data_IF_578003408482
#
_entry.id   IF_578003408482
#
_cell.length_a   1.000
_cell.length_b   1.000
_cell.length_c   1.000
_cell.angle_alpha   90.00
_cell.angle_beta   90.00
_cell.angle_gamma   90.00
#
_symmetry.space_group_name_H-M   'P 1'
#
loop_
_entity.id
_entity.type
_entity.pdbx_description
1 polymer ?
#
# COMPACT_ATOMS: atom_id res chain seq x y z
N UNK A 1 14.30 6.46 2.09
CA UNK A 1 12.95 6.26 1.88
C UNK A 1 12.07 4.72 2.42
N UNK A 2 11.62 4.47 2.91
CA UNK A 2 11.17 3.28 3.67
C UNK A 2 10.03 2.33 2.42
N UNK A 3 9.95 1.39 2.55
CA UNK A 3 9.06 0.46 1.19
C UNK A 3 8.33 -0.66 2.57
N UNK A 4 7.25 -1.05 1.78
CA UNK A 4 6.69 -1.99 2.77
C UNK A 4 7.17 -3.51 2.48
N UNK A 5 7.87 -4.44 3.03
CA UNK A 5 8.25 -5.32 2.96
C UNK A 5 7.06 -6.74 2.88
N UNK A 6 5.83 -6.45 3.75
CA UNK A 6 4.73 -7.14 4.14
C UNK A 6 3.73 -6.08 4.76
N UNK A 7 3.04 -6.78 4.41
CA UNK A 7 1.53 -6.07 4.91
C UNK A 7 1.51 -5.19 6.76
N UNK A 8 2.85 -5.46 7.32
CA UNK A 8 2.67 -4.92 8.58
C UNK A 8 4.25 -3.95 8.58
N UNK A 9 5.09 -4.53 8.18
CA UNK A 9 6.49 -3.98 8.13
C UNK A 9 7.16 -3.10 6.86
N UNK A 10 7.85 -2.43 7.09
CA UNK A 10 8.79 -1.34 6.39
C UNK A 10 10.05 -1.10 6.77
N UNK A 11 11.10 -0.97 5.45
CA UNK A 11 12.61 -1.27 5.83
C UNK A 11 12.62 -0.11 4.61
N UNK A 12 14.19 0.15 4.84
CA UNK A 12 15.14 1.22 4.15
C UNK A 12 15.22 0.65 2.69
N UNK A 13 14.61 1.54 2.06
CA UNK A 13 14.61 1.06 0.56
C UNK A 13 15.95 0.94 -0.42
N UNK A 14 16.60 0.44 -1.19
CA UNK A 14 17.73 0.73 -1.54
C UNK A 14 17.60 1.11 -2.48
N UNK A 15 18.23 1.35 -3.32
CA UNK A 15 18.36 3.09 -4.86
C UNK A 15 18.95 1.78 -5.72
N UNK A 16 19.55 0.94 -5.82
CA UNK A 16 19.89 0.23 -6.85
C UNK A 16 19.75 -1.28 -6.39
N UNK A 17 19.86 -2.27 -7.17
CA UNK A 17 20.03 -3.77 -7.31
C UNK A 17 21.61 -4.04 -7.68
N UNK A 18 22.51 -4.64 -6.92
CA UNK A 18 23.95 -5.02 -7.29
C UNK A 18 24.05 -6.00 -5.98
N UNK A 19 25.26 -7.04 -6.26
CA UNK A 19 26.01 -8.00 -5.68
C UNK A 19 25.49 -7.66 -3.81
N UNK A 20 25.80 -6.57 -3.58
CA UNK A 20 25.81 -6.38 -1.81
C UNK A 20 24.17 -5.69 -1.35
N UNK A 21 23.24 -6.15 -2.50
CA UNK A 21 21.85 -5.40 -1.98
C UNK A 21 20.96 -6.60 -2.36
N UNK A 22 21.49 -8.16 -2.71
CA UNK A 22 20.56 -9.09 -2.55
C UNK A 22 20.13 -9.40 -1.57
N UNK A 23 18.48 -9.43 -1.60
CA UNK A 23 17.31 -9.60 -0.60
C UNK A 23 17.01 -8.37 -0.37
N UNK A 24 17.62 -7.63 0.12
CA UNK A 24 17.23 -6.14 -0.24
C UNK A 24 16.07 -5.48 -0.18
N UNK A 25 15.08 -4.82 0.31
CA UNK A 25 13.91 -4.24 -0.81
C UNK A 25 13.80 -3.03 -1.55
N UNK A 26 13.64 -2.92 -2.70
CA UNK A 26 13.97 -1.90 -3.52
C UNK A 26 12.57 -1.55 -4.14
N UNK A 27 11.57 -1.38 -3.54
CA UNK A 27 10.19 -1.06 -3.68
C UNK A 27 9.21 -1.49 -2.84
N UNK A 28 7.93 -1.14 -2.57
CA UNK A 28 7.03 -1.94 -2.10
C UNK A 28 6.42 -3.41 -2.67
N UNK A 29 6.70 -4.42 -1.91
CA UNK A 29 6.42 -6.06 -1.93
C UNK A 29 7.69 -6.27 -2.67
N UNK A 30 8.92 -5.77 -3.04
CA UNK A 30 9.98 -6.03 -3.91
C UNK A 30 11.07 -5.91 -3.41
N UNK A 31 11.76 -6.94 -3.95
CA UNK A 31 13.54 -7.24 -3.37
C UNK A 31 14.37 -7.70 -4.40
N UNK A 32 15.56 -6.73 -4.26
CA UNK A 32 16.77 -7.22 -5.48
C UNK A 32 16.73 -8.94 -5.26
N UNK A 33 17.08 -8.80 -6.89
CA UNK A 33 17.35 -10.85 -6.42
C UNK A 33 18.88 -10.70 -7.88
N UNK A 34 19.30 -11.93 -7.75
CA UNK A 34 20.45 -12.15 -8.67
C UNK A 34 19.96 -12.60 -10.21
N UNK A 35 19.89 -12.45 -11.61
CA UNK A 35 19.46 -13.28 -12.40
C UNK A 35 21.11 -14.01 -12.58
N UNK A 36 20.74 -15.08 -12.23
CA UNK A 36 22.38 -16.11 -13.07
C UNK A 36 21.79 -15.73 -15.06
N UNK A 37 23.33 -15.80 -15.45
CA UNK A 37 23.20 -15.28 -17.07
C UNK A 37 24.76 -14.93 -16.97
N UNK A 38 24.64 -15.07 -18.72
CA UNK A 38 25.96 -14.28 -19.12
C UNK A 38 25.90 -12.97 -20.09
N UNK A 39 25.85 -11.86 -19.49
CA UNK A 39 26.79 -11.55 -17.83
C UNK A 39 25.76 -12.02 -16.96
N UNK A 40 25.88 -12.18 -15.77
CA UNK A 40 24.87 -11.83 -14.58
C UNK A 40 24.49 -10.35 -14.60
N UNK A 41 23.47 -10.38 -13.57
CA UNK A 41 22.77 -8.95 -13.89
C UNK A 41 21.72 -9.14 -12.72
N UNK A 42 21.16 -7.93 -12.29
CA UNK A 42 20.31 -7.89 -10.91
C UNK A 42 19.25 -7.23 -11.57
N UNK A 43 18.33 -7.08 -10.48
CA UNK A 43 16.96 -6.45 -10.59
C UNK A 43 16.42 -6.49 -9.51
N UNK A 44 15.39 -5.59 -9.48
CA UNK A 44 14.21 -5.51 -8.42
C UNK A 44 12.87 -6.36 -9.14
N UNK A 45 12.55 -7.48 -7.66
CA UNK A 45 11.58 -8.26 -8.36
C UNK A 45 10.56 -8.15 -7.29
N UNK A 46 9.24 -8.10 -7.54
CA UNK A 46 8.24 -8.59 -6.43
C UNK A 46 8.55 -9.82 -5.95
N UNK A 47 7.97 -9.75 -4.36
CA UNK A 47 8.17 -10.57 -3.46
C UNK A 47 7.10 -11.91 -3.96
N UNK A 48 7.08 -13.37 -3.54
CA UNK A 48 5.98 -14.43 -3.58
C UNK A 48 4.48 -13.95 -3.20
N UNK A 49 3.97 -14.61 -4.66
CA UNK A 49 2.44 -13.72 -4.25
C UNK A 49 1.95 -12.63 -4.70
N UNK A 50 3.48 -11.82 -5.39
CA UNK A 50 2.48 -10.26 -5.90
C UNK A 50 3.36 -10.18 -7.16
N UNK A 51 2.65 -9.74 -8.23
CA UNK A 51 2.78 -9.90 -9.55
C UNK A 51 3.21 -7.74 -9.66
N UNK A 52 3.98 -7.73 -10.81
CA UNK A 52 4.38 -5.95 -11.20
C UNK A 52 2.79 -6.08 -12.12
N UNK A 53 2.22 -5.01 -11.78
CA UNK A 53 1.47 -3.94 -12.85
C UNK A 53 1.87 -2.67 -12.99
N UNK A 54 1.73 -2.25 -13.93
CA UNK A 54 2.13 -1.06 -13.79
C UNK A 54 3.19 -0.35 -13.39
N UNK A 55 4.18 -1.30 -12.86
CA UNK A 55 5.63 -0.99 -12.12
C UNK A 55 5.29 -1.15 -10.54
N UNK A 56 4.36 -1.67 -10.17
CA UNK A 56 3.86 -1.76 -8.66
C UNK A 56 3.58 -3.21 -8.09
N UNK A 57 4.13 -3.68 -7.12
CA UNK A 57 3.50 -5.20 -6.92
C UNK A 57 2.61 -4.86 -6.02
N UNK A 58 1.56 -6.09 -6.76
CA UNK A 58 0.29 -6.02 -6.76
C UNK A 58 -0.14 -7.24 -6.03
N UNK A 59 -0.63 -7.81 -4.95
CA UNK A 59 -1.17 -9.34 -4.74
C UNK A 59 -1.75 -10.28 -5.89
N UNK A 60 -1.03 -11.33 -6.31
CA UNK A 60 -1.43 -12.08 -7.61
C UNK A 60 -3.22 -12.01 -8.10
N UNK A 61 -3.97 -12.58 -7.01
CA UNK A 61 -4.95 -12.62 -6.91
C UNK A 61 -5.64 -11.01 -7.60
N UNK A 62 -4.80 -10.31 -7.27
CA UNK A 62 -5.61 -8.64 -7.82
C UNK A 62 -5.29 -8.41 -8.92
N UNK A 63 -4.66 -8.94 -9.73
CA UNK A 63 -3.80 -9.07 -11.35
C UNK A 63 -5.13 -8.18 -11.87
N UNK A 64 -6.21 -8.85 -12.07
CA UNK A 64 -7.38 -9.16 -12.90
C UNK A 64 -8.88 -8.19 -12.43
N UNK A 65 -8.84 -7.45 -10.74
CA UNK A 65 -9.44 -6.92 -10.67
C UNK A 65 -9.36 -5.43 -10.68
N UNK A 66 -9.97 -4.90 -10.91
CA UNK A 66 -10.72 -3.66 -11.41
C UNK A 66 -11.40 -2.72 -10.22
N UNK A 67 -10.76 -1.96 -9.10
CA UNK A 67 -11.99 -1.33 -7.88
C UNK A 67 -12.14 0.36 -8.11
N UNK A 68 -11.89 0.98 -9.58
CA UNK A 68 -12.24 2.64 -9.84
C UNK A 68 -11.76 3.06 -8.15
N UNK A 69 -12.62 4.04 -7.59
CA UNK A 69 -12.75 4.67 -6.64
C UNK A 69 -12.03 4.26 -5.36
N UNK A 70 -10.81 3.18 -5.30
CA UNK A 70 -10.18 2.34 -4.73
C UNK A 70 -9.12 1.37 -5.05
N UNK A 71 -8.98 0.60 -4.32
CA UNK A 71 -7.64 -0.96 -4.24
C UNK A 71 -7.87 -1.80 -3.93
N UNK A 72 -7.35 -2.76 -4.91
CA UNK A 72 -7.86 -4.24 -4.16
C UNK A 72 -7.10 -4.35 -3.51
N UNK A 73 -7.30 -5.86 -2.67
CA UNK A 73 -6.86 -6.19 -1.34
C UNK A 73 -6.80 -7.87 -1.44
N UNK A 74 -6.12 -8.42 -0.51
CA UNK A 74 -6.47 -9.71 0.06
C UNK A 74 -7.66 -10.05 0.61
N UNK A 75 -8.60 -10.12 0.98
CA UNK A 75 -9.22 -10.38 2.01
C UNK A 75 -8.33 -12.00 2.74
N UNK A 76 -8.47 -12.00 3.96
CA UNK A 76 -8.19 -13.29 4.77
C UNK A 76 -8.62 -13.50 5.65
N UNK A 77 -10.17 -13.56 5.92
CA UNK A 77 -11.36 -13.76 6.68
C UNK A 77 -11.46 -15.11 6.29
N UNK A 78 -11.31 -15.73 5.01
CA UNK A 78 -11.43 -17.22 5.22
C UNK A 78 -10.16 -18.05 4.98
N UNK A 79 -10.00 -19.31 4.80
CA UNK A 79 -8.52 -20.16 4.46
C UNK A 79 -8.17 -19.60 2.59
N UNK A 80 -9.27 -19.72 2.02
CA UNK A 80 -9.15 -19.07 0.57
C UNK A 80 -9.03 -17.75 0.42
N UNK A 81 -7.68 -17.44 -0.01
CA UNK A 81 -7.55 -15.64 -0.09
C UNK A 81 -8.64 -15.50 -1.49
N UNK A 82 -9.11 -13.82 -1.02
CA UNK A 82 -9.76 -13.66 -1.83
C UNK A 82 -9.72 -11.64 -2.42
N UNK A 83 -9.52 -11.74 -3.83
CA UNK A 83 -9.56 -10.12 -3.72
C UNK A 83 -10.96 -9.11 -3.54
N UNK A 84 -10.37 -8.85 -2.75
CA UNK A 84 -11.32 -7.78 -2.61
C UNK A 84 -11.41 -6.03 -3.51
N UNK A 85 -11.78 -5.34 -3.15
CA UNK A 85 -12.37 -4.17 -3.35
C UNK A 85 -11.92 -3.12 -1.49
N UNK A 86 -11.19 -2.75 -1.71
CA UNK A 86 -10.88 -1.05 -0.61
C UNK A 86 -11.17 -0.23 -1.07
N UNK A 87 -12.55 0.39 -0.57
CA UNK A 87 -12.56 2.08 -1.21
C UNK A 87 -12.19 3.30 -0.33
N UNK A 88 -11.81 4.53 -1.54
CA UNK A 88 -11.40 5.76 -1.08
C UNK A 88 -12.84 6.19 0.11
N UNK A 89 -12.27 7.09 1.13
CA UNK A 89 -13.43 7.00 2.03
C UNK A 89 -14.41 8.24 1.44
N UNK A 90 -15.90 7.50 1.68
CA UNK A 90 -17.08 8.22 0.93
C UNK A 90 -17.50 7.42 0.02
N UNK A 91 -16.66 6.05 -0.15
CA UNK A 91 -17.03 4.77 -1.47
C UNK A 91 -16.92 3.79 -0.84
N UNK A 92 -18.06 2.85 -0.66
CA UNK A 92 -18.35 1.62 0.03
C UNK A 92 -18.22 0.46 -1.58
N UNK A 93 -17.93 -1.05 -1.41
CA UNK A 93 -18.38 -1.84 -1.90
C UNK A 93 -19.57 -1.85 -2.65
N UNK A 94 -19.57 -2.15 -3.84
CA UNK A 94 -21.12 -1.80 -4.45
C UNK A 94 -21.33 -3.51 -5.11
N UNK A 95 -22.18 -3.97 -4.43
CA UNK A 95 -22.73 -5.68 -4.76
C UNK A 95 -23.03 -5.46 -6.25
N UNK A 96 -24.47 -4.79 -6.13
CA UNK A 96 -24.79 -4.69 -7.54
C UNK A 96 -23.38 -4.19 -9.14
N UNK A 97 -22.52 -3.97 -8.27
CA UNK A 97 -21.10 -4.00 -9.73
C UNK A 97 -19.94 -4.82 -9.01
N UNK A 98 -20.17 -5.99 -8.94
CA UNK A 98 -19.21 -6.62 -8.54
C UNK A 98 -18.39 -6.06 -7.30
N UNK A 99 -18.91 -5.68 -6.11
CA UNK A 99 -18.35 -4.79 -5.25
C UNK A 99 -17.29 -3.99 -5.65
N UNK A 100 -16.88 -3.31 -6.45
CA UNK A 100 -16.74 -2.41 -6.88
C UNK A 100 -16.40 -0.58 -6.54
N UNK A 101 -16.01 0.17 -5.90
CA UNK A 101 -16.15 1.07 -5.77
C UNK A 101 -17.31 2.34 -6.25
N UNK A 102 -18.29 1.72 -6.56
CA UNK A 102 -18.89 2.62 -7.42
C UNK A 102 -20.35 2.76 -6.72
N UNK A 103 -20.47 2.63 -5.26
CA UNK A 103 -21.85 3.33 -4.33
C UNK A 103 -21.08 3.96 -3.71
N UNK A 104 -22.17 5.35 -2.82
CA UNK A 104 -21.35 6.35 -1.92
C UNK A 104 -21.92 5.22 -0.62
N UNK A 105 -21.12 5.83 0.13
CA UNK A 105 -21.52 5.35 1.59
C UNK A 105 -20.13 5.97 2.37
N UNK A 106 -20.40 5.59 3.72
CA UNK A 106 -19.54 6.32 5.44
C UNK A 106 -18.68 5.24 5.57
N UNK A 107 -17.77 5.43 5.90
CA UNK A 107 -16.62 4.92 6.61
C UNK A 107 -16.36 5.67 7.97
N UNK A 108 -16.50 5.03 9.08
CA UNK A 108 -15.77 6.05 10.21
C UNK A 108 -14.06 5.45 10.51
N UNK A 109 -13.67 6.57 10.71
CA UNK A 109 -12.42 6.71 10.69
C UNK A 109 -12.28 5.83 12.12
N UNK A 110 -11.20 5.11 12.37
CA UNK A 110 -10.94 4.06 13.67
C UNK A 110 -9.39 4.67 13.72
N UNK A 111 -8.44 5.30 13.06
CA UNK A 111 -6.92 5.94 13.84
C UNK A 111 -6.88 6.12 14.53
N UNK A 112 -6.43 5.43 15.78
CA UNK A 112 -5.34 6.33 17.13
C UNK A 112 -4.92 7.92 16.48
N UNK A 113 -4.54 8.31 16.23
CA UNK A 113 -4.26 9.59 16.74
C UNK A 113 -3.89 10.80 18.01
N UNK A 114 -2.86 9.82 18.00
CA UNK A 114 -1.94 10.05 19.47
C UNK A 114 -1.37 11.18 19.98
N UNK A 115 -0.96 11.89 19.08
CA UNK A 115 0.02 12.88 18.59
C UNK A 115 -1.15 14.66 19.15
N UNK A 116 0.07 14.98 20.05
CA UNK A 116 -1.03 16.21 20.34
C UNK A 116 -1.33 17.15 18.94
N UNK A 117 -2.32 17.78 19.19
CA UNK A 117 -3.41 18.37 18.24
C UNK A 117 -3.24 17.75 16.82
N UNK A 118 -3.81 16.09 16.39
CA UNK A 118 -3.75 15.62 15.78
C UNK A 118 -5.25 15.24 16.13
N UNK A 119 -6.18 15.31 14.84
CA UNK A 119 -7.26 14.02 14.04
C UNK A 119 -6.93 13.49 12.80
N UNK A 120 -8.01 12.55 13.09
CA UNK A 120 -8.32 12.01 11.63
C UNK A 120 -9.31 12.52 10.86
N UNK A 121 -8.72 12.63 9.46
CA UNK A 121 -8.83 13.60 8.65
C UNK A 121 -9.14 12.67 7.23
N UNK A 122 -9.89 12.86 6.78
CA UNK A 122 -10.24 12.37 5.04
C UNK A 122 -9.08 12.97 3.93
N UNK A 123 -8.04 12.58 3.81
CA UNK A 123 -7.49 13.43 2.52
C UNK A 123 -7.01 12.83 1.69
N UNK A 124 -7.39 13.43 0.24
CA UNK A 124 -6.68 12.28 -1.09
C UNK A 124 -7.43 10.53 -0.69
N UNK A 125 -8.57 10.84 -0.43
CA UNK A 125 -9.71 9.56 -0.27
C UNK A 125 -8.83 8.66 0.44
N UNK A 126 -8.13 9.07 1.51
CA UNK A 126 -8.19 8.02 2.39
C UNK A 126 -8.52 8.77 4.08
N UNK A 127 -8.35 7.98 5.46
CA UNK A 127 -7.95 8.29 6.39
C UNK A 127 -6.43 8.47 6.96
N UNK A 128 -5.89 9.59 7.46
CA UNK A 128 -4.96 9.91 8.19
C UNK A 128 -4.69 10.79 9.00
N UNK A 129 -3.81 10.46 10.39
CA UNK A 129 -3.42 11.83 11.44
C UNK A 129 -3.47 12.89 11.11
N UNK A 130 -3.72 13.55 10.63
CA UNK A 130 -3.33 15.08 10.53
C UNK A 130 -3.70 16.01 11.71
N UNK A 131 -3.03 17.26 11.49
CA UNK A 131 -3.15 18.39 12.41
C UNK A 131 -4.71 18.88 12.53
N UNK A 132 -5.14 18.97 13.35
CA UNK A 132 -6.77 19.85 13.85
C UNK A 132 -6.75 21.30 13.01
N UNK A 133 -7.75 21.52 12.65
CA UNK A 133 -8.06 23.06 12.31
C UNK A 133 -7.28 24.20 13.00
N UNK A 134 -6.68 25.13 12.47
CA UNK A 134 -5.96 25.85 13.16
C UNK A 134 -4.42 25.65 13.81
N UNK A 135 -4.02 24.22 13.53
CA UNK A 135 -2.39 24.02 13.64
C UNK A 135 -1.65 23.70 11.86
N UNK A 136 -0.62 23.39 12.31
CA UNK A 136 0.29 23.54 11.56
C UNK A 136 1.35 22.54 12.03
N UNK A 137 1.86 21.55 10.79
CA UNK A 137 3.05 20.77 11.22
C UNK A 137 4.41 21.82 11.52
N UNK A 138 4.49 21.67 12.74
CA UNK A 138 5.98 21.92 12.50
C UNK A 138 7.48 20.51 12.35
N UNK A 139 7.59 21.52 11.03
CA UNK A 139 8.80 20.26 10.44
C UNK A 139 9.97 20.11 11.16
N UNK A 140 10.20 20.78 12.43
CA UNK A 140 11.25 20.66 13.33
C UNK A 140 11.17 19.22 14.25
N UNK A 141 10.29 19.64 14.91
CA UNK A 141 9.30 18.84 16.04
C UNK A 141 8.76 17.81 15.39
N UNK A 142 8.14 17.45 13.90
CA UNK A 142 6.86 17.03 13.47
C UNK A 142 5.75 16.59 14.17
N UNK A 143 5.41 17.44 14.97
CA UNK A 143 4.12 17.71 15.74
C UNK A 143 3.37 18.42 15.39
N UNK A 144 1.71 18.88 15.57
CA UNK A 144 0.91 20.12 15.40
C UNK A 144 0.94 20.79 16.30
#
# INVERSE_FOLDING_TARGET
DLVLVNEETCEEKVLKCDEKTVNKPCGDFSKCIKIDGNPVSYACKCNLGYDMVNNVCIPNECKNVTCGNGKCILDTSNPVKTAVCSCNIGKVPNVQDQNKCSKDGETKCSLKCLKENETCKAVDGIYKCDCKDGFIIDNESSIC
#
